data_IF_472894571582
#
_entry.id   IF_472894571582
#
_cell.length_a   1.000
_cell.length_b   1.000
_cell.length_c   1.000
_cell.angle_alpha   90.00
_cell.angle_beta   90.00
_cell.angle_gamma   90.00
#
_symmetry.space_group_name_H-M   'P 1'
#
loop_
_entity.id
_entity.type
_entity.pdbx_description
1 polymer ?
#
# COMPACT_ATOMS: atom_id res chain seq x y z
N UNK A 1 2.77 -16.17 21.42
CA UNK A 1 1.48 -15.67 20.31
C UNK A 1 2.25 -15.35 19.38
N UNK A 2 2.27 -16.04 18.28
CA UNK A 2 2.73 -15.68 16.72
C UNK A 2 2.60 -14.50 16.47
N UNK A 3 3.93 -13.52 15.71
CA UNK A 3 3.64 -12.54 15.43
C UNK A 3 2.80 -12.15 13.88
N UNK A 4 2.38 -12.66 13.44
CA UNK A 4 1.07 -13.12 12.06
C UNK A 4 -0.02 -13.16 12.92
N UNK A 5 -0.02 -13.52 14.11
CA UNK A 5 -1.48 -14.04 14.85
C UNK A 5 -2.60 -12.50 14.73
N UNK A 6 -2.08 -11.66 15.39
CA UNK A 6 -3.04 -10.41 14.94
C UNK A 6 -3.50 -10.14 13.64
N UNK A 7 -2.88 -10.56 12.44
CA UNK A 7 -3.55 -10.64 10.97
C UNK A 7 -4.83 -11.57 10.65
N UNK A 8 -4.40 -12.70 11.48
CA UNK A 8 -5.20 -13.63 11.01
C UNK A 8 -6.60 -14.25 12.47
N UNK A 9 -6.34 -13.73 13.18
CA UNK A 9 -7.09 -13.54 14.22
C UNK A 9 -7.15 -12.18 15.40
N UNK A 10 -7.47 -11.13 14.70
CA UNK A 10 -7.18 -9.65 15.28
C UNK A 10 -8.30 -9.77 16.43
N UNK A 11 -7.66 -9.40 17.54
CA UNK A 11 -8.46 -8.71 18.91
C UNK A 11 -8.96 -7.45 18.86
N UNK A 12 -8.82 -7.07 18.10
CA UNK A 12 -9.67 -5.59 17.97
C UNK A 12 -11.14 -5.65 17.07
N UNK A 13 -11.98 -5.26 17.90
CA UNK A 13 -13.39 -5.37 17.96
C UNK A 13 -13.99 -4.70 16.59
N UNK A 14 -13.56 -3.51 15.73
CA UNK A 14 -13.45 -2.73 14.57
C UNK A 14 -13.31 -3.68 13.33
N UNK A 15 -12.21 -4.78 13.71
CA UNK A 15 -11.74 -5.87 12.49
C UNK A 15 -12.18 -6.94 12.46
N UNK A 16 -12.83 -6.91 13.24
CA UNK A 16 -14.03 -8.73 13.13
C UNK A 16 -15.17 -8.48 12.09
N UNK A 17 -15.48 -9.32 11.84
CA UNK A 17 -16.35 -10.11 10.27
C UNK A 17 -15.44 -9.79 8.84
N UNK A 18 -16.66 -9.16 8.08
CA UNK A 18 -15.98 -9.34 6.51
C UNK A 18 -14.17 -8.09 6.30
N UNK A 19 -14.72 -7.46 6.97
CA UNK A 19 -13.34 -6.28 6.93
C UNK A 19 -12.05 -7.02 7.81
N UNK A 20 -11.92 -8.29 8.28
CA UNK A 20 -10.74 -8.63 8.29
C UNK A 20 -9.84 -9.00 7.67
N UNK A 21 -10.73 -9.72 6.06
CA UNK A 21 -10.21 -9.47 4.40
C UNK A 21 -9.06 -8.12 4.51
N UNK A 22 -9.19 -7.38 4.63
CA UNK A 22 -7.96 -6.41 5.10
C UNK A 22 -6.91 -6.57 5.46
N UNK A 23 -6.48 -7.19 6.72
CA UNK A 23 -5.51 -7.68 7.41
C UNK A 23 -4.64 -8.58 6.33
N UNK A 24 -5.72 -9.85 5.73
CA UNK A 24 -4.79 -10.49 5.03
C UNK A 24 -4.38 -10.27 3.47
N UNK A 25 -5.16 -9.11 2.74
CA UNK A 25 -5.02 -8.10 1.78
C UNK A 25 -3.89 -7.61 2.18
N UNK A 26 -3.11 -7.13 3.12
CA UNK A 26 -2.23 -6.35 3.40
C UNK A 26 -0.98 -7.27 3.63
N UNK A 27 -0.81 -8.85 3.88
CA UNK A 27 -0.12 -9.68 3.61
C UNK A 27 1.02 -10.17 2.45
N UNK A 28 -1.12 -10.14 1.79
CA UNK A 28 -1.02 -10.50 -0.25
C UNK A 28 -0.06 -9.80 -0.69
N UNK A 29 -0.57 -8.36 -0.26
CA UNK A 29 0.31 -6.98 -0.85
C UNK A 29 2.03 -6.82 -0.50
N UNK A 30 1.98 -7.40 0.76
CA UNK A 30 3.59 -7.27 1.16
C UNK A 30 4.50 -8.43 0.88
N UNK A 31 3.43 -9.68 0.13
CA UNK A 31 4.34 -10.70 -0.52
C UNK A 31 5.06 -9.95 -2.58
N UNK A 32 3.44 -9.31 -2.85
CA UNK A 32 3.83 -8.68 -4.53
C UNK A 32 4.81 -7.82 -4.06
N UNK A 33 5.19 -6.87 -3.25
CA UNK A 33 6.38 -5.64 -2.70
C UNK A 33 7.44 -6.61 -2.39
N UNK A 34 7.95 -7.32 -2.27
CA UNK A 34 8.96 -8.13 -2.26
C UNK A 34 9.14 -8.72 -3.31
N UNK A 35 8.65 -9.41 -3.96
CA UNK A 35 8.51 -9.33 -5.63
C UNK A 35 9.08 -8.13 -6.65
N UNK A 36 8.21 -7.27 -5.92
CA UNK A 36 8.49 -6.03 -6.73
C UNK A 36 9.99 -5.48 -6.51
N UNK A 37 10.36 -5.47 -5.11
CA UNK A 37 11.45 -5.07 -4.72
C UNK A 37 12.93 -6.12 -5.05
N UNK A 38 12.74 -7.48 -5.80
CA UNK A 38 13.66 -7.97 -6.34
C UNK A 38 13.51 -7.79 -7.54
N UNK A 39 12.76 -7.20 -7.94
CA UNK A 39 12.58 -6.68 -9.68
C UNK A 39 14.00 -5.20 -9.68
N UNK A 40 13.53 -4.64 -8.69
CA UNK A 40 14.06 -3.47 -8.73
C UNK A 40 15.47 -3.06 -8.30
N UNK A 41 16.12 -4.62 -7.74
CA UNK A 41 17.53 -4.99 -7.53
C UNK A 41 18.17 -5.43 -8.88
N UNK A 42 17.56 -6.41 -9.54
CA UNK A 42 17.81 -7.01 -10.62
C UNK A 42 18.29 -5.90 -11.93
N UNK A 43 17.31 -4.56 -11.96
CA UNK A 43 17.35 -3.78 -12.88
C UNK A 43 18.54 -3.04 -12.60
N UNK A 44 18.69 -2.75 -10.96
CA UNK A 44 20.05 -1.98 -10.63
C UNK A 44 21.41 -2.87 -11.18
N UNK A 45 21.14 -4.09 -10.99
CA UNK A 45 22.54 -5.32 -11.35
C UNK A 45 22.43 -4.94 -13.01
N UNK A 46 21.35 -5.00 -13.75
CA UNK A 46 21.62 -4.89 -14.96
C UNK A 46 21.87 -3.60 -15.67
N UNK A 47 21.39 -2.80 -14.79
CA UNK A 47 22.09 -1.43 -15.38
C UNK A 47 23.70 -1.06 -15.08
N UNK A 48 23.95 -1.43 -13.98
CA UNK A 48 25.52 -1.55 -14.07
C UNK A 48 26.79 -2.26 -14.95
N UNK A 49 25.77 -3.33 -15.90
CA UNK A 49 26.26 -4.12 -16.76
C UNK A 49 25.71 -3.22 -18.64
N UNK A 50 24.65 -2.72 -18.29
CA UNK A 50 24.32 -2.18 -19.57
C UNK A 50 24.61 -0.75 -20.04
N UNK A 51 25.58 -0.02 -18.89
CA UNK A 51 26.08 1.41 -18.77
C UNK A 51 27.42 1.46 -19.15
N UNK A 52 27.61 0.70 -19.54
CA UNK A 52 29.27 0.23 -19.50
C UNK A 52 30.04 1.48 -19.73
N UNK A 53 31.00 1.37 -18.70
CA UNK A 53 32.05 2.41 -18.46
C UNK A 53 32.02 4.08 -19.39
N UNK A 54 31.26 4.05 -20.21
CA UNK A 54 31.13 5.61 -21.41
C UNK A 54 30.18 6.12 -21.03
N UNK A 55 29.55 6.01 -19.98
CA UNK A 55 28.20 7.14 -19.60
C UNK A 55 28.74 7.59 -17.91
N UNK A 56 29.45 8.58 -17.81
CA UNK A 56 29.53 8.97 -16.06
C UNK A 56 28.23 9.79 -15.99
N UNK A 57 26.65 9.55 -16.38
CA UNK A 57 26.00 10.17 -16.43
C UNK A 57 25.06 9.38 -15.01
N UNK A 58 25.84 8.55 -13.74
CA UNK A 58 25.54 8.15 -12.79
C UNK A 58 24.39 9.03 -11.79
N UNK A 59 24.13 10.04 -11.86
CA UNK A 59 23.43 11.02 -11.67
C UNK A 59 21.92 10.93 -12.08
N UNK A 60 21.95 11.16 -13.68
CA UNK A 60 20.73 10.87 -14.18
C UNK A 60 19.70 9.73 -13.42
N UNK A 61 21.04 8.25 -13.89
CA UNK A 61 20.04 7.16 -13.45
C UNK A 61 19.34 7.31 -12.18
N UNK A 62 20.19 7.97 -10.81
CA UNK A 62 19.99 7.88 -9.48
C UNK A 62 18.81 8.68 -9.49
N UNK A 63 18.17 9.48 -10.18
CA UNK A 63 17.33 10.39 -10.10
C UNK A 63 16.30 9.91 -10.78
N UNK A 64 16.24 9.28 -11.91
CA UNK A 64 15.18 8.46 -12.23
C UNK A 64 15.03 7.27 -11.64
N UNK A 65 15.85 6.24 -11.05
CA UNK A 65 15.50 5.43 -10.69
C UNK A 65 14.19 5.78 -9.39
N UNK A 66 15.08 6.82 -8.33
CA UNK A 66 14.37 6.69 -7.42
C UNK A 66 12.98 7.53 -8.04
N UNK A 67 12.72 8.60 -8.76
CA UNK A 67 11.80 9.21 -9.29
C UNK A 67 10.25 7.73 -9.46
N UNK A 68 10.93 6.55 -10.11
CA UNK A 68 10.14 5.46 -10.41
C UNK A 68 9.82 4.60 -9.36
N UNK A 69 10.73 4.33 -8.58
CA UNK A 69 10.90 3.24 -7.38
C UNK A 69 11.07 4.34 -6.11
N UNK A 70 11.46 4.81 -5.93
CA UNK A 70 11.48 5.60 -4.61
C UNK A 70 10.27 6.17 -3.98
N UNK A 71 10.02 6.90 -4.75
CA UNK A 71 8.66 7.33 -4.47
C UNK A 71 7.21 6.63 -4.16
N UNK A 72 7.10 6.07 -4.96
CA UNK A 72 6.17 4.88 -4.17
C UNK A 72 6.53 3.97 -3.16
N UNK A 73 7.85 3.29 -3.36
CA UNK A 73 8.24 2.25 -2.05
C UNK A 73 8.39 2.66 -0.88
N UNK A 74 8.87 3.95 -0.76
CA UNK A 74 9.21 5.23 0.52
C UNK A 74 8.13 4.95 1.45
N UNK A 75 7.14 5.83 0.70
CA UNK A 75 5.90 5.86 1.47
C UNK A 75 5.50 4.50 2.18
N UNK A 76 5.58 3.35 0.98
CA UNK A 76 5.17 2.43 1.43
C UNK A 76 5.75 1.11 2.25
N UNK A 77 6.82 1.51 2.73
CA UNK A 77 7.52 0.73 3.13
C UNK A 77 7.22 1.37 4.90
N UNK A 78 7.17 3.09 4.85
CA UNK A 78 6.98 3.51 6.57
C UNK A 78 5.71 3.03 6.58
N UNK A 79 4.75 3.12 5.67
CA UNK A 79 3.10 2.93 6.15
C UNK A 79 3.12 0.89 6.51
N UNK A 80 3.97 0.18 5.72
CA UNK A 80 3.96 -1.28 6.01
C UNK A 80 4.01 -1.32 7.35
N UNK A 81 5.80 -0.68 7.95
CA UNK A 81 5.89 -0.74 9.40
C UNK A 81 4.91 0.14 10.40
N UNK A 82 4.37 1.08 9.99
CA UNK A 82 3.01 1.60 10.80
C UNK A 82 1.93 0.94 11.12
N UNK A 83 1.59 0.13 9.90
CA UNK A 83 0.30 -0.32 9.86
C UNK A 83 0.61 -1.65 10.62
N UNK A 84 1.97 -2.66 10.85
CA UNK A 84 1.99 -3.85 11.68
C UNK A 84 2.19 -3.44 12.95
N UNK A 85 3.09 -2.32 13.50
CA UNK A 85 2.97 -1.86 14.80
C UNK A 85 1.27 -1.36 14.90
N UNK A 86 0.93 -0.81 14.42
CA UNK A 86 -0.70 -0.24 14.91
C UNK A 86 -1.47 -1.57 15.37
N UNK A 87 -1.71 -2.26 13.66
CA UNK A 87 -2.02 -3.85 14.30
C UNK A 87 -1.91 -4.49 15.03
N UNK A 88 -0.27 -5.20 15.61
CA UNK A 88 0.01 -5.44 16.63
C UNK A 88 -0.42 -4.59 18.40
N UNK A 89 -0.47 -3.32 17.95
CA UNK A 89 -1.16 -2.61 19.12
C UNK A 89 -2.45 -2.87 19.41
N UNK A 90 -3.12 -3.00 18.54
CA UNK A 90 -4.88 -2.96 17.99
C UNK A 90 -5.01 -1.61 18.27
N UNK A 91 -4.29 -1.05 17.54
CA UNK A 91 -4.79 0.70 17.42
C UNK A 91 -4.75 0.95 16.29
N UNK A 92 -4.79 0.51 15.43
CA UNK A 92 -4.65 0.08 14.26
C UNK A 92 -6.81 0.84 13.38
N UNK A 93 -7.20 2.21 13.49
CA UNK A 93 -7.88 2.81 12.70
C UNK A 93 -8.86 2.60 11.80
N UNK A 94 -10.21 2.59 11.53
CA UNK A 94 -10.60 2.48 10.11
C UNK A 94 -10.37 3.51 9.47
N UNK A 95 -10.54 4.76 9.98
CA UNK A 95 -10.44 5.94 8.85
C UNK A 95 -8.90 5.79 8.50
N UNK A 96 -7.77 5.55 9.59
CA UNK A 96 -6.71 5.74 8.97
C UNK A 96 -5.81 4.82 7.91
N UNK A 97 -6.59 3.67 7.97
CA UNK A 97 -6.65 2.38 6.71
C UNK A 97 -7.57 2.93 5.86
N UNK A 98 -8.34 3.65 5.29
CA UNK A 98 -8.68 4.45 4.28
C UNK A 98 -8.41 5.70 3.66
N UNK A 99 -7.74 6.55 4.67
CA UNK A 99 -6.95 7.47 3.99
C UNK A 99 -5.63 7.07 3.66
N UNK A 100 -5.10 5.61 4.27
CA UNK A 100 -3.82 5.52 3.73
C UNK A 100 -4.18 4.73 2.53
N UNK A 101 -4.75 3.49 2.33
CA UNK A 101 -5.33 2.79 1.39
C UNK A 101 -5.42 3.78 -0.14
N UNK A 102 -6.36 4.89 -0.03
CA UNK A 102 -6.38 5.95 -0.62
C UNK A 102 -5.04 6.95 -1.02
N UNK A 103 -4.42 6.94 -0.49
CA UNK A 103 -3.08 7.80 -0.73
C UNK A 103 -2.41 6.87 -1.68
N UNK A 104 -2.27 5.51 -0.97
CA UNK A 104 -1.11 4.38 -1.63
C UNK A 104 -1.88 4.04 -3.03
N UNK A 105 -3.07 3.91 -3.06
CA UNK A 105 -3.93 3.58 -4.20
C UNK A 105 -3.52 5.03 -5.43
N UNK A 106 -3.10 6.43 -4.81
CA UNK A 106 -3.31 6.78 -5.82
C UNK A 106 -1.31 6.98 -6.28
N UNK A 107 -0.71 6.54 -5.78
CA UNK A 107 1.17 6.71 -5.84
C UNK A 107 1.17 5.45 -6.17
N UNK A 108 0.53 4.66 -5.96
CA UNK A 108 1.33 3.11 -7.25
C UNK A 108 0.94 3.69 -8.59
N UNK A 109 -0.72 4.11 -8.63
CA UNK A 109 -1.36 4.10 -9.92
C UNK A 109 -0.07 5.22 -10.77
N UNK A 110 0.46 6.28 -10.13
CA UNK A 110 0.91 7.30 -10.69
C UNK A 110 2.26 6.17 -10.97
N UNK A 111 2.96 5.43 -10.25
CA UNK A 111 4.22 5.17 -10.30
C UNK A 111 4.05 4.09 -11.41
N UNK A 112 2.80 3.08 -11.87
CA UNK A 112 2.69 2.24 -12.39
C UNK A 112 2.64 3.11 -13.82
N UNK A 113 2.27 4.58 -14.29
CA UNK A 113 1.91 4.88 -15.37
C UNK A 113 3.58 5.77 -16.18
N UNK A 114 4.13 6.09 -14.76
CA UNK A 114 5.59 6.91 -14.82
C UNK A 114 6.15 5.48 -15.69
N UNK A 115 6.23 4.32 -15.40
CA UNK A 115 6.81 3.33 -15.65
C UNK A 115 6.42 2.90 -16.89
N UNK A 116 5.37 3.14 -17.54
CA UNK A 116 5.03 2.74 -18.64
C UNK A 116 5.32 3.41 -19.74
N UNK A 117 5.01 4.67 -19.46
CA UNK A 117 5.34 6.07 -20.09
C UNK A 117 6.81 5.96 -20.61
N UNK A 118 7.57 6.20 -19.35
CA UNK A 118 8.99 5.68 -19.53
C UNK A 118 9.41 4.71 -20.61
N UNK A 119 9.12 3.54 -20.70
CA UNK A 119 9.26 2.70 -21.34
C UNK A 119 8.67 2.64 -22.96
N UNK A 120 7.92 3.64 -23.25
CA UNK A 120 7.11 4.17 -24.12
C UNK A 120 8.00 5.35 -24.68
N UNK A 121 8.65 6.20 -24.19
CA UNK A 121 9.06 7.45 -24.54
C UNK A 121 10.79 7.24 -24.72
N UNK A 122 11.14 6.03 -24.06
CA UNK A 122 12.67 6.11 -23.97
C UNK A 122 13.54 6.04 -25.48
N UNK A 123 13.98 7.29 -25.96
CA UNK A 123 14.87 7.04 -27.02
C UNK A 123 15.98 6.11 -27.02
N UNK A 124 16.82 5.89 -25.81
CA UNK A 124 17.84 4.99 -25.49
C UNK A 124 18.09 3.84 -26.31
N UNK A 125 18.63 3.64 -26.92
CA UNK A 125 19.51 3.01 -28.04
C UNK A 125 20.29 1.92 -27.32
N UNK A 126 19.70 1.05 -26.06
CA UNK A 126 20.74 0.00 -25.67
C UNK A 126 20.41 -0.75 -26.46
N UNK A 127 21.86 -1.65 -27.09
CA UNK A 127 22.17 -3.32 -27.33
C UNK A 127 21.12 -3.92 -26.65
N UNK A 128 20.44 -3.90 -25.74
CA UNK A 128 19.25 -4.54 -24.82
C UNK A 128 18.26 -4.07 -24.48
N UNK A 129 17.71 -2.86 -25.41
CA UNK A 129 16.39 -1.87 -25.23
C UNK A 129 15.12 -2.74 -25.01
N UNK A 130 14.88 -3.84 -25.53
CA UNK A 130 13.44 -4.72 -25.78
C UNK A 130 13.89 -5.12 -23.98
N UNK A 131 15.51 -5.44 -24.00
CA UNK A 131 15.26 -6.44 -22.01
C UNK A 131 15.01 -5.21 -20.21
N UNK A 132 15.69 -4.03 -21.13
CA UNK A 132 14.76 -3.01 -20.16
C UNK A 132 13.16 -3.02 -20.51
N UNK A 133 13.14 -2.76 -21.82
CA UNK A 133 11.62 -2.20 -21.72
C UNK A 133 10.45 -3.14 -21.33
N UNK A 134 10.75 -4.59 -21.48
CA UNK A 134 10.14 -5.45 -20.49
C UNK A 134 10.18 -6.13 -19.67
N UNK A 135 11.26 -5.35 -18.49
CA UNK A 135 11.31 -4.97 -16.94
C UNK A 135 10.22 -3.97 -16.75
N UNK A 136 10.49 -3.11 -17.29
CA UNK A 136 9.71 -1.96 -16.83
C UNK A 136 8.10 -2.02 -16.94
N UNK A 137 7.66 -2.88 -18.01
CA UNK A 137 6.16 -3.46 -17.89
C UNK A 137 5.77 -4.46 -16.74
N UNK A 138 7.15 -5.02 -16.93
CA UNK A 138 6.62 -6.33 -15.62
C UNK A 138 6.24 -5.56 -14.17
N UNK A 139 7.26 -4.46 -13.75
CA UNK A 139 7.34 -3.51 -12.37
C UNK A 139 5.92 -2.83 -12.91
N UNK A 140 5.88 -1.89 -13.70
CA UNK A 140 4.17 -1.56 -14.04
C UNK A 140 3.18 -2.47 -13.40
N UNK A 141 3.65 -3.67 -13.99
CA UNK A 141 2.16 -4.45 -13.87
C UNK A 141 1.92 -4.58 -12.69
N UNK A 142 3.18 -5.22 -11.36
CA UNK A 142 3.23 -5.32 -10.54
C UNK A 142 2.39 -4.36 -9.59
N UNK A 143 3.05 -3.17 -10.29
CA UNK A 143 2.65 -1.28 -9.46
C UNK A 143 0.80 -1.60 -9.60
N UNK A 144 0.50 -2.36 -10.80
CA UNK A 144 -1.10 -1.79 -11.02
C UNK A 144 -1.47 -3.27 -10.03
N UNK A 145 -0.88 -4.16 -9.88
CA UNK A 145 -1.85 -5.74 -9.13
C UNK A 145 -1.83 -4.70 -7.70
N UNK A 146 -0.33 -3.98 -6.96
CA UNK A 146 -0.86 -3.52 -5.54
C UNK A 146 -1.58 -2.17 -5.72
N UNK A 147 -1.97 -1.46 -6.60
CA UNK A 147 -2.94 -0.57 -6.77
C UNK A 147 -3.96 -1.29 -6.75
N UNK A 148 -4.50 -2.23 -7.44
CA UNK A 148 -5.66 -3.18 -7.38
C UNK A 148 -5.89 -3.62 -5.89
N UNK A 149 -4.69 -4.08 -5.02
CA UNK A 149 -5.04 -4.46 -3.67
C UNK A 149 -5.65 -3.12 -2.80
N UNK A 150 -4.92 -2.21 -3.00
CA UNK A 150 -5.41 -0.62 -2.61
C UNK A 150 -7.19 -0.54 -2.54
N UNK A 151 -7.34 -1.39 -4.10
CA UNK A 151 -9.01 -0.57 -4.20
C UNK A 151 -9.65 -1.71 -3.09
N UNK A 152 -9.42 -2.46 -3.11
CA UNK A 152 -10.03 -4.07 -2.48
C UNK A 152 -9.62 -3.45 -0.59
N UNK A 153 -8.70 -3.12 -0.27
CA UNK A 153 -8.47 -2.87 1.10
C UNK A 153 -9.37 -1.10 1.40
N UNK A 154 -9.23 -0.08 0.49
CA UNK A 154 -10.76 0.93 0.67
C UNK A 154 -11.59 0.16 0.70
N UNK A 155 -12.06 -0.55 0.25
CA UNK A 155 -13.55 -1.53 0.16
C UNK A 155 -13.28 -1.48 1.99
N UNK A 156 -13.14 -2.31 1.93
CA UNK A 156 -13.20 -3.26 3.38
C UNK A 156 -13.17 -2.11 4.57
N UNK A 157 -12.12 -1.13 3.88
CA UNK A 157 -11.94 -0.02 5.55
C UNK A 157 -13.17 0.61 5.38
N UNK A 158 -13.39 1.24 4.37
CA UNK A 158 -15.33 1.62 4.32
C UNK A 158 -16.09 0.90 4.75
N UNK A 159 -16.48 -0.23 4.91
CA UNK A 159 -17.10 -1.23 5.58
C UNK A 159 -17.09 -1.00 6.94
N UNK A 160 -15.27 -0.85 7.54
CA UNK A 160 -14.77 -1.10 9.06
C UNK A 160 -15.56 0.74 9.63
N UNK A 161 -14.92 1.71 8.52
CA UNK A 161 -15.56 2.99 8.72
C UNK A 161 -16.91 3.05 9.07
N UNK A 162 -17.77 2.72 7.81
CA UNK A 162 -19.03 2.55 8.36
C UNK A 162 -19.88 2.10 9.66
N UNK A 163 -19.09 1.03 9.80
CA UNK A 163 -19.62 -0.20 11.24
C UNK A 163 -19.04 1.03 12.43
N UNK A 164 -18.11 1.01 12.14
CA UNK A 164 -17.20 1.79 13.60
C UNK A 164 -18.41 3.28 14.09
N UNK A 165 -19.11 3.83 12.77
CA UNK A 165 -19.62 5.22 12.96
C UNK A 165 -20.78 4.67 13.11
N UNK A 166 -21.60 3.48 12.66
CA UNK A 166 -22.97 3.35 13.61
C UNK A 166 -23.26 2.83 14.51
N UNK A 167 -21.82 2.01 15.39
CA UNK A 167 -21.58 1.73 16.43
C UNK A 167 -21.60 3.03 17.92
N UNK A 168 -20.61 4.25 16.91
CA UNK A 168 -20.55 5.27 18.04
C UNK A 168 -21.92 6.30 18.05
N UNK A 169 -22.83 5.75 16.94
CA UNK A 169 -23.92 6.45 17.14
C UNK A 169 -25.00 5.83 18.21
N UNK A 170 -25.04 4.61 18.24
CA UNK A 170 -25.97 3.56 19.15
C UNK A 170 -25.43 4.04 20.40
N UNK A 171 -24.20 3.86 20.42
CA UNK A 171 -23.74 4.75 22.15
C UNK A 171 -24.43 5.84 22.40
N UNK A 172 -24.46 6.66 21.63
CA UNK A 172 -24.52 8.43 21.83
C UNK A 172 -25.80 8.57 22.13
N UNK A 173 -27.35 7.82 21.21
CA UNK A 173 -28.57 7.76 21.20
C UNK A 173 -29.17 6.58 22.91
N UNK A 174 -27.96 5.52 23.45
CA UNK A 174 -28.29 5.03 24.02
C UNK A 174 -28.52 5.95 25.66
N UNK A 175 -27.00 6.67 25.70
CA UNK A 175 -26.58 7.54 26.64
C UNK A 175 -27.41 8.85 27.09
N UNK A 176 -27.77 9.20 25.47
CA UNK A 176 -29.41 10.41 25.55
C UNK A 176 -30.77 9.58 25.94
N UNK A 177 -30.87 8.54 25.70
CA UNK A 177 -32.18 7.87 26.34
C UNK A 177 -31.75 7.71 28.17
N UNK A 178 -30.70 6.89 28.46
CA UNK A 178 -30.31 6.82 29.82
C UNK A 178 -30.85 8.14 30.76
N UNK A 179 -30.24 9.04 30.22
CA UNK A 179 -30.08 10.54 30.51
C UNK A 179 -31.45 11.37 30.52
N UNK A 180 -32.80 10.58 29.28
CA UNK A 180 -33.61 11.26 29.88
C UNK A 180 -34.73 10.64 30.89
N UNK A 181 -34.67 9.42 30.84
CA UNK A 181 -35.08 8.31 31.80
C UNK A 181 -34.57 9.00 33.51
N UNK A 182 -33.61 9.23 33.59
CA UNK A 182 -33.21 9.29 34.83
C UNK A 182 -33.47 10.79 35.36
N UNK A 183 -34.00 11.59 34.62
CA UNK A 183 -34.59 13.27 34.24
C UNK A 183 -36.10 13.16 34.78
N UNK A 184 -36.81 11.87 34.28
CA UNK A 184 -38.29 12.03 34.54
C UNK A 184 -39.31 11.17 35.32
N UNK A 185 -37.83 10.59 36.48
CA UNK A 185 -37.79 10.40 37.58
C UNK A 185 -37.32 10.70 38.89
N UNK A 186 -37.30 11.91 38.51
CA UNK A 186 -36.11 13.10 40.13
C UNK A 186 -37.49 14.22 40.08
#
# INVERSE_FOLDING_TARGET
MGFLTPFFHPTDSRWQGPQKALLWLSLVKSIILIAFIVLAIVEIRLWDKWSGQEYDDLEYYGDSFFLRFGVSTFPELVYTIYSLWAISASKFHPVTAISCSTIMFCLWTSGAFLMIFLAMSSELMYEMNYAWERLCYGEGGLMLAIAALYIAMMVFSGIAVHRWRAEKRKETYGLARMGSDASERA
#
